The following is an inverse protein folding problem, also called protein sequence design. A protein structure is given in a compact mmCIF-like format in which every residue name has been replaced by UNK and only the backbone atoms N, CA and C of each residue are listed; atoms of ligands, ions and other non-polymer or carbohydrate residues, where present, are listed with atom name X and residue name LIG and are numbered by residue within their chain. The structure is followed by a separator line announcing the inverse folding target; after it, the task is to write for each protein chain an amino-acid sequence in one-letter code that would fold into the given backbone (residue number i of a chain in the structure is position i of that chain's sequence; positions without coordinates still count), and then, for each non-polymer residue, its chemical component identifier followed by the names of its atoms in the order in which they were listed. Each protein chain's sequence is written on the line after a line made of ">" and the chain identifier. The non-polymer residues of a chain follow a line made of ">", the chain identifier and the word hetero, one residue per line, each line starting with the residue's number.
data_IF_500773344160
#
_entry.id   IF_500773344160
#
_cell.length_a   1.000
_cell.length_b   1.000
_cell.length_c   1.000
_cell.angle_alpha   90.00
_cell.angle_beta   90.00
_cell.angle_gamma   90.00
#
_symmetry.space_group_name_H-M   'P 1'
#
loop_
_entity.id
_entity.type
_entity.pdbx_description
1 polymer ?
#
# COMPACT_ATOMS: atom_id res chain seq x y z
N UNK A 1 -3.15 16.15 3.06
CA UNK A 1 -3.41 15.44 4.42
C UNK A 1 -1.79 14.86 3.90
N UNK A 2 -0.54 14.60 4.61
CA UNK A 2 0.80 14.00 4.22
C UNK A 2 0.85 12.68 5.03
N UNK A 3 0.92 11.52 4.35
CA UNK A 3 0.76 10.12 4.63
C UNK A 3 2.74 10.08 4.69
N UNK A 4 3.05 9.11 5.99
CA UNK A 4 4.46 9.16 6.07
C UNK A 4 4.83 7.36 5.99
N UNK A 5 5.81 7.30 6.02
CA UNK A 5 6.26 5.73 6.02
C UNK A 5 6.00 4.98 6.91
N UNK A 6 5.77 5.33 8.07
CA UNK A 6 5.41 4.74 9.52
C UNK A 6 3.77 4.40 9.55
N UNK A 7 3.06 5.19 8.99
CA UNK A 7 1.39 4.90 8.33
C UNK A 7 1.62 3.75 7.60
N UNK A 8 2.28 3.35 6.83
CA UNK A 8 1.83 2.83 5.78
C UNK A 8 2.25 1.21 5.96
N UNK A 9 3.33 1.46 6.84
CA UNK A 9 3.75 0.15 7.66
C UNK A 9 3.18 -0.39 8.87
N UNK A 10 2.64 1.05 9.64
CA UNK A 10 1.35 0.37 10.49
C UNK A 10 0.27 -0.28 9.90
N UNK A 11 -0.69 -0.11 8.58
CA UNK A 11 -1.37 -0.13 8.07
C UNK A 11 -1.11 -1.93 7.75
N UNK A 12 0.59 -1.90 6.98
CA UNK A 12 1.06 -3.49 6.25
C UNK A 12 1.16 -3.96 7.36
N UNK A 13 1.89 -4.05 8.62
CA UNK A 13 1.53 -4.34 10.09
C UNK A 13 -0.32 -5.33 10.30
N UNK A 14 -1.03 -4.20 9.91
CA UNK A 14 -2.20 -4.42 10.35
C UNK A 14 -3.00 -5.81 9.75
N UNK A 15 -2.64 -5.19 8.04
CA UNK A 15 -3.17 -6.64 6.97
C UNK A 15 -2.41 -7.71 7.36
N UNK A 16 -0.86 -7.68 7.63
CA UNK A 16 -0.51 -9.00 7.98
C UNK A 16 -0.87 -9.65 9.21
N UNK A 17 -1.00 -8.82 9.95
CA UNK A 17 -1.77 -9.61 11.34
C UNK A 17 -3.02 -9.93 11.59
N UNK A 18 -4.22 -9.51 10.21
CA UNK A 18 -5.45 -9.90 9.68
C UNK A 18 -5.38 -10.93 9.17
N UNK A 19 -4.29 -11.81 7.97
CA UNK A 19 -5.02 -12.29 7.34
C UNK A 19 -3.90 -13.08 7.66
N UNK A 20 -3.04 -13.00 8.75
CA UNK A 20 -1.47 -13.70 8.95
C UNK A 20 -0.80 -14.11 8.50
N UNK A 21 -0.34 -13.32 7.10
CA UNK A 21 0.67 -13.16 6.18
C UNK A 21 1.75 -12.23 6.46
N UNK A 22 2.56 -12.83 6.03
CA UNK A 22 3.77 -11.98 6.08
C UNK A 22 4.46 -11.16 4.94
N UNK A 23 4.32 -10.23 4.74
CA UNK A 23 4.36 -8.98 3.77
C UNK A 23 5.60 -8.32 3.51
N UNK A 24 6.81 -9.16 4.03
CA UNK A 24 7.65 -8.50 3.83
C UNK A 24 8.55 -8.17 2.87
N UNK A 25 8.34 -8.50 1.76
CA UNK A 25 8.43 -8.27 0.57
C UNK A 25 7.95 -6.80 -0.24
N UNK A 26 6.56 -6.54 0.28
CA UNK A 26 6.32 -5.34 0.47
C UNK A 26 7.19 -3.96 1.53
N UNK A 27 7.00 -4.42 2.52
CA UNK A 27 8.28 -3.73 3.44
C UNK A 27 9.40 -3.56 3.53
N UNK A 28 10.49 -4.27 2.49
CA UNK A 28 11.42 -4.25 2.00
C UNK A 28 11.07 -3.32 0.39
N UNK A 29 10.12 -3.11 -0.14
CA UNK A 29 9.88 -2.56 -1.36
C UNK A 29 9.84 -1.12 -1.03
N UNK A 30 8.77 -1.01 0.14
CA UNK A 30 8.61 0.60 0.78
C UNK A 30 9.90 0.79 1.62
N UNK A 31 10.72 0.02 1.87
CA UNK A 31 11.82 0.59 2.15
C UNK A 31 12.83 1.00 0.89
N UNK A 32 13.41 -0.02 0.35
CA UNK A 32 14.02 0.54 -0.58
C UNK A 32 13.03 2.07 -1.84
N UNK A 33 11.58 2.18 -1.77
CA UNK A 33 11.70 2.95 -2.65
C UNK A 33 9.88 3.93 -2.09
N UNK A 34 10.67 4.54 -0.61
CA UNK A 34 9.98 5.13 0.21
C UNK A 34 9.18 6.50 -0.40
N UNK A 35 9.86 6.80 -0.82
CA UNK A 35 9.11 8.59 -1.72
C UNK A 35 8.37 7.63 -3.00
N UNK A 36 8.93 6.99 -3.51
CA UNK A 36 7.40 6.36 -4.63
C UNK A 36 6.02 5.86 -4.01
N UNK A 37 6.43 4.93 -2.96
CA UNK A 37 5.24 4.11 -1.98
C UNK A 37 4.53 4.89 -1.84
N UNK A 38 4.80 6.35 -0.58
CA UNK A 38 4.46 7.22 -0.06
C UNK A 38 3.70 8.11 -1.19
N UNK A 39 4.19 9.10 -2.34
CA UNK A 39 3.96 9.85 -3.53
C UNK A 39 2.68 8.55 -4.39
N UNK A 40 2.53 7.30 -4.64
CA UNK A 40 1.70 6.44 -4.91
C UNK A 40 0.15 6.68 -3.90
N UNK A 41 1.21 6.37 -2.98
CA UNK A 41 -0.47 5.70 -1.23
C UNK A 41 -1.32 7.59 -1.31
N UNK A 42 -0.54 8.46 -1.66
CA UNK A 42 -0.70 9.95 -1.49
C UNK A 42 -1.78 10.10 -2.83
N UNK A 43 -1.60 9.81 -4.34
CA UNK A 43 -2.59 9.60 -4.88
C UNK A 43 -3.67 8.80 -4.89
N UNK A 44 -3.58 7.70 -4.33
CA UNK A 44 -4.35 6.49 -4.04
C UNK A 44 -5.79 7.15 -3.23
N UNK A 45 -5.34 7.49 -1.80
CA UNK A 45 -6.41 8.27 -1.03
C UNK A 45 -6.53 9.37 -1.45
N UNK A 46 -6.00 10.20 -2.50
CA UNK A 46 -7.05 11.66 -3.26
C UNK A 46 -7.60 11.30 -4.04
N UNK A 47 -8.04 9.81 -4.65
CA UNK A 47 -9.05 8.99 -5.64
C UNK A 47 -10.18 8.19 -4.84
N UNK A 48 -11.60 8.71 -5.50
CA UNK A 48 -12.53 8.71 -4.36
C UNK A 48 -13.04 6.82 -4.80
N UNK A 49 -12.67 6.72 -6.52
CA UNK A 49 -13.08 5.61 -7.08
C UNK A 49 -12.02 3.97 -6.42
N UNK A 50 -12.85 3.17 -6.01
CA UNK A 50 -11.71 1.85 -5.92
C UNK A 50 -11.17 1.38 -6.99
N UNK A 51 -11.50 1.16 -8.65
CA UNK A 51 -11.24 0.55 -9.44
C UNK A 51 -10.14 1.74 -10.07
N UNK A 52 -9.95 2.83 -9.84
CA UNK A 52 -8.80 3.41 -9.94
C UNK A 52 -7.86 3.31 -8.86
N UNK A 53 -8.21 3.47 -7.87
CA UNK A 53 -7.02 2.80 -6.82
C UNK A 53 -6.30 1.13 -7.02
N UNK A 54 -7.25 0.50 -7.21
CA UNK A 54 -6.91 -0.77 -7.53
C UNK A 54 -6.25 -0.81 -8.73
N UNK A 55 -6.16 -0.17 -10.13
CA UNK A 55 -5.39 0.04 -11.11
C UNK A 55 -4.22 0.65 -10.85
N UNK A 56 -3.97 1.56 -9.93
CA UNK A 56 -3.01 2.11 -9.67
C UNK A 56 -2.18 1.58 -9.15
N UNK A 57 -2.53 0.64 -7.97
CA UNK A 57 -1.40 -0.26 -7.07
C UNK A 57 -1.11 -1.49 -8.20
N UNK A 58 -2.20 -1.78 -8.87
CA UNK A 58 -1.56 -3.29 -9.86
C UNK A 58 -0.55 -2.32 -10.75
N UNK A 59 -0.45 -1.51 -11.45
CA UNK A 59 0.65 -0.90 -11.70
C UNK A 59 1.44 -0.70 -11.69
N UNK A 60 1.65 0.03 -10.22
CA UNK A 60 2.95 0.73 -9.14
C UNK A 60 3.19 -0.50 -9.01
N UNK A 61 2.76 -1.67 -8.32
CA UNK A 61 3.09 -2.50 -7.45
C UNK A 61 3.18 -4.13 -8.41
N UNK A 62 2.66 -3.88 -9.60
CA UNK A 62 3.04 -4.90 -10.53
C UNK A 62 3.68 -6.55 -9.87
N UNK A 63 4.72 -6.01 -9.53
CA UNK A 63 5.98 -6.82 -9.05
C UNK A 63 5.76 -7.33 -8.03
N UNK A 64 4.41 -6.92 -7.37
CA UNK A 64 4.44 -7.56 -5.45
C UNK A 64 2.92 -8.49 -5.81
N UNK A 65 2.51 -9.18 -6.64
CA UNK A 65 1.52 -10.43 -7.05
C UNK A 65 0.66 -10.18 -6.35
N UNK A 66 0.34 -11.35 -5.61
CA UNK A 66 -1.26 -11.19 -4.55
C UNK A 66 -0.94 -10.00 -3.62
N UNK A 67 0.24 -9.69 -3.00
CA UNK A 67 -0.18 -8.44 -2.53
C UNK A 67 -0.28 -7.54 -2.33
N UNK A 68 -1.07 -7.38 -3.92
CA UNK A 68 -1.65 -5.59 -4.36
C UNK A 68 -3.28 -6.00 -3.46
N UNK A 69 -3.91 -7.06 -3.68
CA UNK A 69 -4.95 -7.37 -2.52
C UNK A 69 -4.86 -6.59 -1.19
N UNK A 70 -3.93 -6.82 -0.70
CA UNK A 70 -3.17 -6.69 0.64
C UNK A 70 -3.30 -4.45 0.83
N UNK A 71 -2.01 -4.55 -0.18
CA UNK A 71 -2.02 -2.79 -0.63
C UNK A 71 -3.55 -2.02 -0.81
N UNK A 72 -4.32 -2.61 -1.54
CA UNK A 72 -5.49 -2.53 -1.62
C UNK A 72 -6.52 -1.67 -0.19
N UNK A 73 -6.46 -3.04 0.81
CA UNK A 73 -6.62 -2.62 2.15
C UNK A 73 -5.81 -1.54 3.16
N UNK A 74 -4.44 -1.70 2.54
CA UNK A 74 -3.67 -0.42 3.66
C UNK A 74 -3.97 0.93 2.95
N UNK A 75 -4.31 1.24 1.48
CA UNK A 75 -5.22 2.46 1.19
C UNK A 75 -6.23 2.97 1.65
N UNK A 76 -6.82 2.11 2.22
CA UNK A 76 -7.80 2.33 2.91
C UNK A 76 -8.09 2.25 4.28
N UNK A 77 -6.87 1.79 5.26
CA UNK A 77 -6.42 2.16 6.59
C UNK A 77 -5.91 3.33 6.62
N UNK A 78 -5.35 4.24 5.46
CA UNK A 78 -4.70 5.22 5.86
C UNK A 78 -5.32 6.19 5.44
N UNK A 79 -6.89 5.92 5.44
CA UNK A 79 -7.85 7.01 5.37
C UNK A 79 -8.21 8.04 6.20
#
# INVERSE_FOLDING_TARGET
>A
MSINISDLTTALNKVEHIHKVQLENVHQFFKANEAFSLQTFSQLISSDSLDDRFKTIDRAFSLLGDAKTYLLEVSYLIK
#
